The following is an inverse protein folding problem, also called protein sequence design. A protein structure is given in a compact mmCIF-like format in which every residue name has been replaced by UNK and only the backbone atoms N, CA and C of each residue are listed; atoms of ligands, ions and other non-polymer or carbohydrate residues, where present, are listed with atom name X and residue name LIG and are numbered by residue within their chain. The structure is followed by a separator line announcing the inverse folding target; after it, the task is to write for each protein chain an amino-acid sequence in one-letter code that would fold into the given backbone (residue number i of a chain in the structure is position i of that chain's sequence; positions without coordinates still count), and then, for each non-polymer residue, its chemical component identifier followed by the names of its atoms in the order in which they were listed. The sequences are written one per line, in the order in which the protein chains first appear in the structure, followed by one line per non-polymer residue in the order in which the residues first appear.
data_IF_479526550305
#
_entry.id   IF_479526550305
#
_cell.length_a   1.000
_cell.length_b   1.000
_cell.length_c   1.000
_cell.angle_alpha   90.00
_cell.angle_beta   90.00
_cell.angle_gamma   90.00
#
_symmetry.space_group_name_H-M   'P 1'
#
loop_
_entity.id
_entity.type
_entity.pdbx_description
1 polymer ?
#
# COMPACT_ATOMS: atom_id res chain seq x y z
N UNK A 1 57.99 -2.03 5.25
CA UNK A 1 56.90 -3.02 4.60
C UNK A 1 56.26 -3.91 5.33
N UNK A 2 54.80 -3.61 5.32
CA UNK A 2 53.71 -4.49 5.78
C UNK A 2 52.32 -4.32 4.99
N UNK A 3 52.24 -4.67 4.22
CA UNK A 3 50.73 -4.61 3.45
C UNK A 3 49.43 -4.92 3.84
N UNK A 4 48.87 -3.69 4.20
CA UNK A 4 47.22 -4.09 4.99
C UNK A 4 46.72 -4.90 4.10
N UNK A 5 46.47 -5.86 4.34
CA UNK A 5 45.64 -6.93 2.98
C UNK A 5 43.93 -6.48 2.72
N UNK A 6 43.54 -5.40 2.35
CA UNK A 6 42.40 -4.79 1.46
C UNK A 6 41.42 -6.60 1.19
N UNK A 7 40.77 -7.54 2.57
CA UNK A 7 39.51 -8.39 2.36
C UNK A 7 38.40 -7.71 1.73
N UNK A 8 38.61 -8.04 0.93
CA UNK A 8 36.84 -7.41 -0.31
C UNK A 8 36.49 -8.49 -0.31
N UNK A 9 35.31 -8.65 0.56
CA UNK A 9 34.44 -9.31 1.33
C UNK A 9 32.84 -8.57 0.04
N UNK A 10 33.06 -9.42 -0.55
CA UNK A 10 31.89 -9.45 -1.79
C UNK A 10 30.77 -10.35 -1.71
N UNK A 11 30.58 -9.84 -0.51
CA UNK A 11 28.89 -10.67 0.18
C UNK A 11 28.11 -9.35 -0.51
N UNK A 12 27.55 -9.61 -2.04
CA UNK A 12 26.34 -8.84 -2.40
C UNK A 12 25.36 -9.79 -2.11
N UNK A 13 24.84 -9.86 -0.96
CA UNK A 13 23.25 -10.50 -0.72
C UNK A 13 22.86 -8.70 0.05
N UNK A 14 21.38 -8.31 -0.48
CA UNK A 14 20.87 -7.49 -0.26
C UNK A 14 20.16 -7.43 0.94
N UNK A 15 21.49 -7.18 1.67
CA UNK A 15 20.99 -6.77 2.98
C UNK A 15 20.24 -5.91 3.77
N UNK A 16 19.06 -6.00 4.01
CA UNK A 16 18.29 -5.40 4.49
C UNK A 16 18.26 -4.48 5.37
N UNK A 17 19.49 -2.80 5.30
CA UNK A 17 20.53 -2.14 6.39
C UNK A 17 18.73 -1.76 7.60
N UNK A 18 18.87 -1.49 8.79
CA UNK A 18 18.36 -0.98 9.16
C UNK A 18 17.24 0.46 8.74
N UNK A 19 17.76 1.46 7.80
CA UNK A 19 17.66 2.16 7.37
C UNK A 19 16.21 1.98 6.16
N UNK A 20 16.69 0.79 5.72
CA UNK A 20 15.58 0.10 4.54
C UNK A 20 14.13 -0.17 5.28
N UNK A 21 14.49 -0.85 6.35
CA UNK A 21 13.57 -1.82 7.16
C UNK A 21 12.82 -0.54 7.37
N UNK A 22 13.01 0.82 8.08
CA UNK A 22 12.25 1.92 8.97
C UNK A 22 11.91 2.38 7.53
N UNK A 23 11.96 2.61 6.75
CA UNK A 23 11.81 3.10 5.25
C UNK A 23 10.26 2.37 4.56
N UNK A 24 10.49 1.29 4.91
CA UNK A 24 9.31 -0.19 4.36
C UNK A 24 8.42 -0.21 4.98
N UNK A 25 8.55 -0.53 6.44
CA UNK A 25 7.54 -0.62 7.66
C UNK A 25 6.65 1.26 7.08
N UNK A 26 7.65 2.57 7.21
CA UNK A 26 6.78 3.31 7.49
C UNK A 26 5.86 3.74 6.28
N UNK A 27 6.46 3.06 4.95
CA UNK A 27 5.59 2.91 4.09
C UNK A 27 4.58 2.40 3.77
N UNK A 28 4.66 1.21 4.47
CA UNK A 28 3.12 0.36 4.44
C UNK A 28 2.39 0.64 5.34
N UNK A 29 3.22 0.99 6.69
CA UNK A 29 1.58 1.54 7.61
C UNK A 29 1.05 3.06 6.58
N UNK A 30 1.76 3.05 5.97
CA UNK A 30 1.11 4.83 5.67
C UNK A 30 0.32 4.54 4.77
N UNK A 31 0.95 3.64 3.83
CA UNK A 31 -0.24 3.01 2.84
C UNK A 31 -1.75 1.85 3.42
N UNK A 32 -1.24 1.22 4.30
CA UNK A 32 -2.44 0.75 4.85
C UNK A 32 -3.65 1.63 5.38
N UNK A 33 -2.91 2.45 6.07
CA UNK A 33 -3.92 3.26 7.14
C UNK A 33 -4.41 4.33 6.25
N UNK A 34 -3.57 4.70 5.27
CA UNK A 34 -4.44 5.51 4.05
C UNK A 34 -5.85 5.49 3.32
N UNK A 35 -5.36 3.78 3.11
CA UNK A 35 -6.13 2.92 2.48
C UNK A 35 -7.45 2.75 3.14
N UNK A 36 -7.42 2.25 4.64
CA UNK A 36 -8.39 1.91 5.33
C UNK A 36 -9.45 2.96 5.72
N UNK A 37 -8.88 4.14 5.91
CA UNK A 37 -9.52 5.36 6.18
C UNK A 37 -10.20 5.72 5.02
N UNK A 38 -9.88 5.40 3.54
CA UNK A 38 -10.38 5.82 2.56
C UNK A 38 -11.50 4.92 2.23
N UNK A 39 -11.28 3.75 2.80
CA UNK A 39 -12.47 2.34 2.29
C UNK A 39 -13.55 3.14 3.45
N UNK A 40 -13.62 3.23 4.84
CA UNK A 40 -14.46 3.74 5.59
C UNK A 40 -15.33 4.73 4.47
N UNK A 41 -14.54 5.69 4.28
CA UNK A 41 -15.33 6.97 3.08
C UNK A 41 -16.22 6.37 2.35
N UNK A 42 -15.34 5.76 1.35
CA UNK A 42 -16.14 4.92 0.05
C UNK A 42 -17.41 4.24 0.57
N UNK A 43 -17.78 3.75 1.56
CA UNK A 43 -18.32 2.92 2.01
C UNK A 43 -19.96 3.47 2.07
N UNK A 44 -19.18 4.54 3.18
CA UNK A 44 -20.55 5.86 3.76
C UNK A 44 -20.89 6.63 2.49
N UNK A 45 -20.03 6.86 1.31
CA UNK A 45 -20.72 7.63 0.44
C UNK A 45 -21.54 6.64 -0.57
N UNK A 46 -21.19 5.09 -0.56
CA UNK A 46 -21.50 4.60 -1.39
C UNK A 46 -23.31 3.83 -1.04
N UNK A 47 -23.12 3.84 0.48
CA UNK A 47 -24.71 4.34 1.82
C UNK A 47 -25.43 4.82 1.10
N UNK A 48 -24.69 6.57 1.04
CA UNK A 48 -25.68 7.35 0.87
C UNK A 48 -26.39 7.72 -0.81
N UNK A 49 -25.49 6.94 -1.64
CA UNK A 49 -26.08 7.16 -2.92
C UNK A 49 -27.17 5.79 -2.75
N UNK A 50 -26.93 4.76 -2.11
CA UNK A 50 -28.04 4.18 -2.44
C UNK A 50 -29.39 3.69 -1.18
N UNK A 51 -29.18 4.62 -0.35
CA UNK A 51 -29.99 5.12 0.56
C UNK A 51 -31.46 4.81 0.26
N UNK A 52 -32.39 5.41 -0.79
CA UNK A 52 -33.44 5.25 -1.27
C UNK A 52 -33.31 3.94 -1.91
N UNK A 53 -32.70 3.11 -2.27
CA UNK A 53 -32.91 1.90 -2.62
C UNK A 53 -33.00 0.85 -1.49
N UNK A 54 -32.19 1.11 -0.67
CA UNK A 54 -32.32 0.27 0.71
C UNK A 54 -33.57 0.38 0.98
N UNK A 55 -33.96 1.57 1.38
CA UNK A 55 -35.19 1.64 2.46
C UNK A 55 -36.64 1.21 1.47
N UNK A 56 -36.37 1.37 -0.01
CA UNK A 56 -37.50 0.31 -1.03
C UNK A 56 -37.19 -1.18 -1.20
N UNK A 57 -36.38 -1.35 -1.06
CA UNK A 57 -36.02 -3.33 -1.02
C UNK A 57 -36.52 -3.99 0.00
N UNK A 58 -36.82 -5.35 -0.17
CA UNK A 58 -37.03 -6.44 1.29
C UNK A 58 -35.33 -7.38 1.29
N UNK A 59 -34.98 -6.47 1.22
CA UNK A 59 -33.03 -7.33 1.44
C UNK A 59 -32.79 -7.24 3.23
N UNK A 60 -32.17 -8.31 3.36
CA UNK A 60 -31.45 -8.42 4.64
C UNK A 60 -31.26 -7.11 4.51
N UNK A 61 -30.24 -6.53 6.24
CA UNK A 61 -29.40 -5.53 5.72
C UNK A 61 -27.83 -6.86 6.10
N UNK A 62 -28.29 -7.97 6.30
CA UNK A 62 -26.91 -8.76 6.71
C UNK A 62 -26.69 -9.02 5.57
N UNK A 63 -27.55 -9.40 4.39
CA UNK A 63 -26.78 -10.23 2.89
C UNK A 63 -26.37 -8.56 2.75
N UNK A 64 -26.63 -7.38 2.62
CA UNK A 64 -26.11 -5.98 2.28
C UNK A 64 -24.49 -6.01 3.14
N UNK A 65 -24.37 -6.14 3.86
CA UNK A 65 -23.38 -6.15 4.80
C UNK A 65 -22.02 -7.55 4.56
N UNK A 66 -22.70 -8.21 3.85
CA UNK A 66 -21.84 -9.55 3.69
C UNK A 66 -21.46 -10.23 2.79
N UNK A 67 -22.63 -9.92 1.54
CA UNK A 67 -22.25 -10.39 0.23
C UNK A 67 -22.38 -9.04 -0.76
N UNK A 68 -22.53 -7.74 -0.25
CA UNK A 68 -22.07 -6.96 -1.37
C UNK A 68 -21.29 -5.97 -1.01
N UNK A 69 -20.70 -5.64 0.61
CA UNK A 69 -19.62 -4.63 0.76
C UNK A 69 -18.11 -5.45 0.69
N UNK A 70 -18.05 -6.51 1.00
CA UNK A 70 -17.45 -8.09 1.11
C UNK A 70 -16.49 -8.12 -0.21
N UNK A 71 -17.97 -8.04 -1.29
CA UNK A 71 -17.45 -7.71 -3.05
C UNK A 71 -16.99 -6.71 -3.15
N UNK A 72 -17.37 -5.36 -3.11
CA UNK A 72 -16.88 -4.04 -3.50
C UNK A 72 -15.53 -3.28 -2.98
N UNK A 73 -15.05 -3.93 -1.47
CA UNK A 73 -14.09 -3.43 -0.95
C UNK A 73 -12.90 -3.51 -1.80
N UNK A 74 -12.76 -4.94 -2.55
CA UNK A 74 -11.84 -4.98 -3.43
C UNK A 74 -11.91 -4.21 -5.16
N UNK A 75 -13.06 -4.43 -4.95
CA UNK A 75 -13.08 -3.49 -6.21
C UNK A 75 -12.86 -2.22 -6.67
N UNK A 76 -13.16 -1.14 -4.99
CA UNK A 76 -13.23 -0.29 -4.62
C UNK A 76 -11.34 0.19 -4.71
N UNK A 77 -11.00 -0.94 -3.92
CA UNK A 77 -9.58 -0.64 -3.23
C UNK A 77 -8.77 -1.31 -4.38
N UNK A 78 -8.77 -1.93 -5.38
CA UNK A 78 -8.18 -1.90 -6.50
C UNK A 78 -8.06 -1.20 -7.45
N UNK A 79 -9.36 -0.30 -7.95
CA UNK A 79 -9.90 0.89 -8.64
C UNK A 79 -8.57 1.98 -8.76
N UNK A 80 -8.98 2.30 -7.12
CA UNK A 80 -7.84 3.57 -6.13
C UNK A 80 -6.47 3.14 -5.91
N UNK A 81 -6.10 2.17 -6.28
CA UNK A 81 -4.79 1.35 -5.72
C UNK A 81 -3.64 2.18 -6.00
N UNK A 82 -3.71 2.77 -7.71
CA UNK A 82 -2.55 3.50 -7.81
C UNK A 82 -2.35 4.85 -7.37
N UNK A 83 -3.71 5.13 -7.00
CA UNK A 83 -3.42 6.79 -6.08
C UNK A 83 -2.78 6.49 -4.82
N UNK A 84 -3.46 5.45 -3.57
CA UNK A 84 -3.22 4.71 -2.57
C UNK A 84 -1.64 4.72 -2.39
N UNK A 85 -1.57 4.14 -3.60
CA UNK A 85 0.57 4.08 -3.62
C UNK A 85 1.28 5.44 -3.79
N UNK A 86 0.69 6.24 -4.47
CA UNK A 86 1.38 7.55 -4.71
C UNK A 86 0.95 8.13 -3.87
N UNK A 87 -0.25 8.25 -3.01
CA UNK A 87 0.23 9.08 -1.87
C UNK A 87 0.73 8.89 -0.64
N UNK A 88 0.96 7.16 -0.44
CA UNK A 88 1.53 6.17 0.63
C UNK A 88 3.27 6.78 0.19
N UNK A 89 3.64 6.96 -0.79
CA UNK A 89 4.65 7.63 -1.20
C UNK A 89 5.08 9.05 -0.90
N UNK A 90 4.16 9.92 -1.43
CA UNK A 90 4.41 11.38 -1.20
C UNK A 90 4.63 11.80 0.29
N UNK A 91 3.35 10.79 1.33
CA UNK A 91 3.10 11.11 2.59
C UNK A 91 4.28 10.62 3.53
N UNK A 92 5.10 9.41 3.07
CA UNK A 92 5.95 8.62 3.50
C UNK A 92 7.38 9.86 3.22
N UNK A 93 7.42 10.12 2.43
CA UNK A 93 8.27 10.90 1.76
C UNK A 93 8.71 12.78 2.93
N UNK A 94 7.36 12.86 2.50
CA UNK A 94 6.80 14.41 3.02
C UNK A 94 7.46 14.24 4.87
N UNK A 95 6.79 12.70 5.47
CA UNK A 95 7.27 12.66 6.74
C UNK A 95 8.92 12.74 7.55
N UNK A 96 9.48 11.99 6.48
CA UNK A 96 10.75 11.94 6.11
C UNK A 96 11.84 13.75 6.25
N UNK A 97 11.16 13.88 5.84
CA UNK A 97 11.49 15.16 4.81
C UNK A 97 11.31 16.47 6.34
N UNK A 98 10.07 16.20 6.70
CA UNK A 98 9.95 17.00 8.04
C UNK A 98 10.83 16.51 9.10
N UNK A 99 11.18 15.90 9.58
CA UNK A 99 12.25 15.23 10.32
C UNK A 99 13.57 15.23 9.79
N UNK A 100 13.91 16.21 9.01
CA UNK A 100 15.42 16.21 8.06
C UNK A 100 16.25 15.01 8.17
N UNK A 101 14.84 14.17 8.25
CA UNK A 101 16.02 12.57 8.08
C UNK A 101 16.76 12.36 6.70
N UNK A 102 15.84 12.88 5.41
CA UNK A 102 16.57 12.53 3.95
C UNK A 102 17.57 12.98 3.91
N UNK A 103 18.02 14.47 4.47
CA UNK A 103 18.99 15.00 4.65
C UNK A 103 20.19 14.71 5.19
N UNK A 104 19.81 14.04 6.77
CA UNK A 104 20.61 13.50 7.32
C UNK A 104 21.78 12.19 6.79
N UNK A 105 20.46 11.76 5.85
CA UNK A 105 20.86 10.39 5.53
C UNK A 105 21.57 10.55 4.23
N UNK A 106 21.87 11.65 3.36
CA UNK A 106 22.66 12.00 2.53
C UNK A 106 23.54 12.45 2.39
N UNK A 107 23.82 13.69 3.81
CA UNK A 107 24.98 13.94 4.60
C UNK A 107 25.96 12.79 4.77
N UNK A 108 24.84 11.68 5.78
CA UNK A 108 25.70 10.70 5.97
C UNK A 108 26.65 9.90 5.03
N UNK A 109 26.83 10.20 3.69
CA UNK A 109 27.42 9.68 2.35
C UNK A 109 26.58 8.09 1.66
N UNK A 110 25.48 8.36 1.74
CA UNK A 110 24.25 7.42 1.85
C UNK A 110 23.88 8.16 -0.07
N UNK A 111 24.32 7.13 -0.88
CA UNK A 111 23.78 7.83 -2.35
C UNK A 111 22.30 7.93 -2.56
N UNK A 112 21.40 8.96 -3.34
CA UNK A 112 20.18 8.65 -3.60
C UNK A 112 19.72 7.64 -4.45
N UNK A 113 20.45 6.71 -5.50
CA UNK A 113 19.96 5.46 -5.68
C UNK A 113 19.74 4.50 -4.36
N UNK A 114 20.47 4.44 -3.83
CA UNK A 114 20.32 3.23 -2.11
C UNK A 114 18.89 4.23 -1.49
N UNK A 115 18.91 4.93 -1.02
CA UNK A 115 17.78 5.88 -0.65
C UNK A 115 16.33 5.13 -1.33
N UNK A 116 16.51 5.08 -2.64
CA UNK A 116 15.21 5.12 -3.15
C UNK A 116 14.89 3.27 -3.53
N UNK A 117 16.21 2.29 -3.18
CA UNK A 117 16.02 0.57 -3.11
C UNK A 117 14.94 0.53 -2.13
N UNK A 118 14.16 0.88 -0.76
CA UNK A 118 13.16 0.55 0.19
C UNK A 118 12.13 0.74 -0.91
N UNK A 119 11.93 1.75 -1.15
CA UNK A 119 10.82 2.57 -2.08
C UNK A 119 10.52 1.50 -3.10
N UNK A 120 11.00 1.15 -3.87
CA UNK A 120 11.32 -0.13 -5.03
C UNK A 120 10.49 -1.25 -4.51
N UNK A 121 11.41 -1.82 -3.31
CA UNK A 121 11.31 -3.03 -2.85
C UNK A 121 9.73 -3.41 -1.84
N UNK A 122 9.24 -2.02 -1.20
CA UNK A 122 7.98 -2.21 -1.05
C UNK A 122 6.99 -2.01 -2.02
N UNK A 123 7.19 -1.33 -3.01
CA UNK A 123 5.73 -1.23 -4.33
C UNK A 123 6.15 -2.31 -4.91
N UNK A 124 7.31 -3.31 -5.11
CA UNK A 124 7.23 -4.30 -5.90
C UNK A 124 6.24 -5.34 -4.96
N UNK A 125 6.61 -5.70 -3.69
CA UNK A 125 5.66 -6.26 -2.82
C UNK A 125 4.07 -5.90 -2.95
N UNK A 126 3.91 -4.38 -3.41
CA UNK A 126 2.46 -3.97 -3.39
C UNK A 126 1.86 -4.62 -4.39
N UNK A 127 2.37 -4.15 -5.89
CA UNK A 127 2.44 -4.87 -7.09
C UNK A 127 2.19 -6.45 -7.23
N UNK A 128 3.11 -7.63 -6.54
CA UNK A 128 2.49 -8.46 -6.43
C UNK A 128 1.35 -8.74 -5.77
N UNK A 129 1.35 -8.62 -4.78
CA UNK A 129 -0.41 -8.40 -3.54
C UNK A 129 -1.10 -7.61 -4.60
N UNK A 130 -1.22 -6.39 -5.52
CA UNK A 130 -2.82 -6.19 -6.04
C UNK A 130 -2.42 -7.34 -7.01
N UNK A 131 -1.71 -7.60 -7.74
CA UNK A 131 -1.89 -8.72 -9.26
C UNK A 131 -2.52 -10.10 -8.74
N UNK A 132 -2.10 -10.21 -7.45
CA UNK A 132 -2.78 -11.70 -6.72
C UNK A 132 -4.42 -11.18 -6.39
N UNK A 133 -4.89 -10.40 -5.88
CA UNK A 133 -6.02 -9.52 -5.15
C UNK A 133 -6.63 -9.77 -7.19
N UNK A 134 -5.86 -9.00 -8.14
CA UNK A 134 -6.88 -8.56 -9.30
C UNK A 134 -7.16 -9.55 -10.14
N UNK A 135 -6.53 -10.73 -9.87
CA UNK A 135 -6.32 -12.29 -10.58
C UNK A 135 -7.60 -12.97 -10.19
N UNK A 136 -7.47 -13.64 -8.76
CA UNK A 136 -7.78 -14.19 -7.81
C UNK A 136 -9.43 -14.21 -7.32
N UNK A 137 -9.33 -12.24 -6.53
CA UNK A 137 -10.46 -12.40 -5.72
C UNK A 137 -11.50 -11.31 -6.72
N UNK A 138 -10.92 -10.34 -7.09
CA UNK A 138 -11.67 -9.38 -8.22
C UNK A 138 -12.52 -10.83 -8.93
N UNK A 139 -12.27 -11.90 -10.21
CA UNK A 139 -13.23 -12.00 -10.75
C UNK A 139 -14.66 -12.67 -9.79
N UNK A 140 -14.03 -13.07 -8.76
CA UNK A 140 -14.95 -14.14 -7.68
C UNK A 140 -16.38 -12.66 -7.27
N UNK A 141 -15.87 -11.50 -6.55
CA UNK A 141 -16.09 -10.57 -6.08
C UNK A 141 -16.91 -9.65 -7.25
N UNK A 142 -16.88 -9.79 -8.25
CA UNK A 142 -17.89 -9.36 -9.49
C UNK A 142 -18.23 -9.87 -9.76
N UNK A 143 -18.28 -11.31 -9.66
CA UNK A 143 -19.83 -12.33 -9.81
C UNK A 143 -20.66 -11.88 -8.94
N UNK A 144 -20.55 -12.26 -7.84
CA UNK A 144 -21.04 -11.76 -6.70
C UNK A 144 -22.06 -10.19 -6.55
N UNK A 145 -21.25 -9.60 -7.07
CA UNK A 145 -22.21 -8.26 -7.52
C UNK A 145 -22.70 -8.08 -8.31
N UNK A 146 -22.53 -8.42 -9.82
CA UNK A 146 -23.42 -8.28 -11.12
C UNK A 146 -24.85 -9.34 -10.42
N UNK A 147 -24.72 -10.31 -9.69
CA UNK A 147 -25.83 -11.35 -9.35
C UNK A 147 -26.68 -10.61 -8.21
N UNK A 148 -26.62 -9.43 -7.74
CA UNK A 148 -27.60 -8.73 -6.38
C UNK A 148 -27.55 -7.65 -7.39
#
# INVERSE_FOLDING_TARGET
MERCNIKKNNSKVIMLKKLDKYIITQFLSSFFIGTALFIVIAIIFDIKEKLEDFLGGEASLYMIVTDYYLSFIPYITMLLAPLFIYLAVVFTTSRLAMRTEIIAILNGGVSYYRFLRPFLLASTFLVIASYGIYHYILPIANKKRLDF
#
